data_IF_192682242451
#
_entry.id   IF_192682242451
#
_cell.length_a   1.000
_cell.length_b   1.000
_cell.length_c   1.000
_cell.angle_alpha   90.00
_cell.angle_beta   90.00
_cell.angle_gamma   90.00
#
_symmetry.space_group_name_H-M   'P 1'
#
loop_
_entity.id
_entity.type
_entity.pdbx_description
1 polymer ?
#
# COMPACT_ATOMS: atom_id res chain seq x y z
N UNK A 1 -13.91 4.60 -0.99
CA UNK A 1 -13.23 4.90 -1.88
C UNK A 1 -12.68 3.38 -1.62
N UNK A 2 -11.55 2.79 -2.96
CA UNK A 2 -11.56 1.16 -3.05
C UNK A 2 -10.13 1.46 -3.05
N UNK A 3 -9.49 0.18 -2.04
CA UNK A 3 -7.74 -0.03 -2.53
C UNK A 3 -7.76 -0.92 -3.79
N UNK A 4 -7.03 -0.54 -4.43
CA UNK A 4 -6.52 -1.07 -6.08
C UNK A 4 -5.31 -1.19 -6.21
N UNK A 5 -4.33 -0.90 -5.61
CA UNK A 5 -2.57 -0.81 -5.53
C UNK A 5 -2.12 -0.95 -4.26
N UNK A 6 -1.33 -1.85 -4.04
CA UNK A 6 -0.59 -2.33 -2.76
C UNK A 6 0.46 -2.51 -3.09
N UNK A 7 1.80 -1.89 -2.99
CA UNK A 7 2.91 -2.51 -2.76
C UNK A 7 4.24 -1.28 -1.88
N UNK A 8 5.34 -2.38 -2.02
CA UNK A 8 6.44 -1.74 -0.81
C UNK A 8 7.66 -1.74 -1.55
N UNK A 9 8.37 -0.43 -1.24
CA UNK A 9 9.48 0.31 -2.17
C UNK A 9 10.41 0.59 -0.95
N UNK A 10 11.40 0.91 -1.67
CA UNK A 10 12.28 1.41 -0.66
C UNK A 10 12.80 3.09 -1.05
N UNK A 11 13.23 3.89 -0.21
CA UNK A 11 13.83 5.09 -0.98
C UNK A 11 15.17 5.37 0.46
N UNK A 12 16.04 6.42 -0.07
CA UNK A 12 17.30 6.95 0.81
C UNK A 12 16.80 7.93 1.42
N UNK A 13 17.42 8.12 2.56
CA UNK A 13 16.70 9.87 3.16
C UNK A 13 18.06 10.57 3.05
N UNK A 14 18.12 11.25 3.42
CA UNK A 14 19.09 12.81 3.29
C UNK A 14 20.68 12.42 4.11
N UNK A 15 20.45 11.96 4.63
CA UNK A 15 21.04 11.39 6.00
C UNK A 15 21.58 10.08 5.33
N UNK A 16 21.01 9.42 4.05
CA UNK A 16 22.08 7.86 3.55
C UNK A 16 21.23 6.49 3.86
N UNK A 17 20.12 6.90 5.42
CA UNK A 17 19.33 5.64 5.36
C UNK A 17 18.84 4.79 4.37
N UNK A 18 18.42 3.83 4.30
CA UNK A 18 17.12 3.41 3.66
C UNK A 18 15.98 3.51 4.09
N UNK A 19 15.01 3.98 3.79
CA UNK A 19 13.61 3.49 4.64
C UNK A 19 13.05 2.60 3.57
N UNK A 20 11.87 2.14 4.27
CA UNK A 20 10.51 1.12 3.34
C UNK A 20 9.41 1.73 3.82
N UNK A 21 8.97 1.66 2.61
CA UNK A 21 7.41 2.35 2.68
C UNK A 21 6.72 1.62 1.62
N UNK A 22 5.26 1.75 2.29
CA UNK A 22 4.17 1.38 1.03
C UNK A 22 3.65 2.44 0.23
N UNK A 23 3.26 2.16 -0.99
CA UNK A 23 2.32 3.18 -1.95
C UNK A 23 1.15 2.33 -2.23
N UNK A 24 -0.26 2.80 -2.07
CA UNK A 24 -1.39 2.86 -1.98
C UNK A 24 -1.99 3.53 -2.74
N UNK A 25 -2.88 2.86 -3.11
CA UNK A 25 -3.32 3.32 -4.74
C UNK A 25 -4.84 3.05 -4.89
N UNK A 26 -5.65 4.19 -4.44
CA UNK A 26 -7.07 3.83 -4.47
C UNK A 26 -8.15 4.75 -5.59
N UNK A 27 -9.04 3.43 -5.78
CA UNK A 27 -10.10 4.21 -6.66
C UNK A 27 -10.73 4.91 -5.63
N UNK A 28 -11.51 6.37 -6.29
CA UNK A 28 -12.16 6.85 -5.54
C UNK A 28 -13.58 7.46 -6.45
N UNK A 29 -14.58 8.16 -6.37
CA UNK A 29 -15.74 8.54 -7.01
C UNK A 29 -15.02 9.20 -8.00
N UNK A 30 -14.11 10.36 -7.12
CA UNK A 30 -13.69 11.38 -8.35
C UNK A 30 -12.27 11.26 -9.11
N UNK A 31 -11.70 9.69 -9.16
CA UNK A 31 -10.50 9.15 -10.02
C UNK A 31 -9.28 8.00 -8.78
N UNK A 32 -8.49 8.16 -9.43
CA UNK A 32 -7.27 7.49 -8.81
C UNK A 32 -6.64 8.76 -7.66
N UNK A 33 -6.31 8.03 -6.49
CA UNK A 33 -5.40 8.44 -5.64
C UNK A 33 -4.46 7.58 -5.02
N UNK A 34 -3.17 8.35 -5.24
CA UNK A 34 -1.86 7.88 -4.67
C UNK A 34 -1.56 8.30 -3.44
N UNK A 35 -1.18 7.10 -2.22
CA UNK A 35 -0.38 7.83 -1.20
C UNK A 35 0.54 6.98 -0.73
N UNK A 36 1.71 7.70 0.31
CA UNK A 36 2.68 6.96 0.22
C UNK A 36 2.35 6.86 1.83
N UNK A 37 2.89 5.58 2.62
CA UNK A 37 2.74 5.65 3.80
C UNK A 37 3.78 4.81 4.58
N UNK A 38 4.73 5.27 5.42
CA UNK A 38 5.85 4.48 6.40
C UNK A 38 4.97 3.25 6.93
N UNK A 39 5.77 1.80 6.63
CA UNK A 39 5.09 0.68 7.25
C UNK A 39 4.72 0.54 8.62
N UNK A 40 5.21 1.26 9.73
CA UNK A 40 4.89 1.49 10.60
C UNK A 40 3.77 1.98 11.47
N UNK A 41 3.23 2.99 9.76
CA UNK A 41 1.69 3.58 10.09
C UNK A 41 0.45 2.45 9.34
N UNK A 42 1.01 1.42 8.99
CA UNK A 42 -0.03 0.82 8.13
C UNK A 42 -0.41 -0.23 9.33
N UNK A 43 -1.94 -0.58 8.95
CA UNK A 43 -2.95 -1.73 9.73
C UNK A 43 -2.00 -2.73 9.47
N UNK A 44 -2.01 -4.22 10.27
CA UNK A 44 -1.38 -5.35 10.13
C UNK A 44 -1.60 -5.83 8.63
N UNK A 45 -3.37 -5.43 8.08
CA UNK A 45 -3.80 -6.03 6.99
C UNK A 45 -3.52 -5.19 5.62
N UNK A 46 -3.40 -3.70 6.27
CA UNK A 46 -2.56 -3.28 4.72
C UNK A 46 -1.28 -3.42 4.11
N UNK A 47 -0.67 -3.71 5.81
CA UNK A 47 0.78 -4.27 5.34
C UNK A 47 1.00 -5.61 4.84
N UNK A 48 0.07 -6.64 5.18
CA UNK A 48 -0.10 -8.24 4.52
C UNK A 48 -0.45 -7.63 2.90
N UNK A 49 -0.78 -6.62 2.38
CA UNK A 49 -1.67 -6.74 1.17
C UNK A 49 -0.43 -5.79 0.36
N UNK A 50 0.18 -5.43 1.11
CA UNK A 50 1.42 -4.32 0.35
C UNK A 50 2.45 -5.25 0.27
N UNK A 51 3.02 -6.49 1.12
CA UNK A 51 3.72 -7.08 1.45
C UNK A 51 3.39 -8.60 0.18
N UNK A 52 2.10 -9.06 0.06
CA UNK A 52 1.94 -10.04 -0.96
C UNK A 52 2.16 -9.37 -2.77
N UNK A 53 1.90 -8.06 -2.61
CA UNK A 53 2.10 -7.42 -3.91
C UNK A 53 0.89 -7.89 -4.75
N UNK A 54 -0.18 -9.00 -4.11
CA UNK A 54 -1.35 -9.03 -4.53
C UNK A 54 -2.73 -8.30 -3.85
N UNK A 55 -3.45 -7.69 -5.14
CA UNK A 55 -4.36 -7.01 -4.97
C UNK A 55 -5.19 -8.27 -4.01
N UNK A 56 -5.65 -8.10 -3.05
CA UNK A 56 -6.50 -9.09 -2.39
C UNK A 56 -7.81 -8.19 -2.89
N UNK A 57 -8.44 -8.89 -3.68
CA UNK A 57 -10.39 -8.24 -3.45
C UNK A 57 -10.57 -8.47 -2.20
N UNK A 58 -10.22 -7.31 -1.63
CA UNK A 58 -11.39 -6.64 0.02
C UNK A 58 -12.56 -7.11 -0.81
N UNK A 59 -13.08 -8.10 -0.81
CA UNK A 59 -14.70 -8.53 -1.84
C UNK A 59 -14.95 -10.03 -1.80
N UNK A 60 -14.01 -11.01 -2.05
CA UNK A 60 -14.20 -12.19 -2.37
C UNK A 60 -13.01 -13.31 -1.91
N UNK A 61 -13.26 -13.72 -0.72
CA UNK A 61 -12.98 -14.91 -0.48
C UNK A 61 -14.23 -16.29 -1.35
N UNK A 62 -13.65 -16.53 -2.47
CA UNK A 62 -14.05 -17.23 -3.08
C UNK A 62 -13.91 -18.74 -2.83
N UNK A 63 -14.53 -19.73 -2.32
CA UNK A 63 -13.92 -20.96 -2.02
C UNK A 63 -12.89 -21.91 -3.15
#
# INVERSE_FOLDING_TARGET
>A
MKLVHASIHTMKTIDGHDIWYARLGYQTARGYLGQSMLLSRLTPEMRAVAESGELMKLGKRTP
#
